data_IF_495410099947
#
_entry.id   IF_495410099947
#
_cell.length_a   1.000
_cell.length_b   1.000
_cell.length_c   1.000
_cell.angle_alpha   90.00
_cell.angle_beta   90.00
_cell.angle_gamma   90.00
#
_symmetry.space_group_name_H-M   'P 1'
#
loop_
_entity.id
_entity.type
_entity.pdbx_description
1 polymer ?
#
# COMPACT_ATOMS: atom_id res chain seq x y z
N UNK A 1 -12.25 36.55 -43.36
CA UNK A 1 -11.33 36.92 -41.80
C UNK A 1 -12.62 36.13 -40.92
N UNK A 2 -11.58 34.42 -40.18
CA UNK A 2 -12.99 33.99 -38.83
C UNK A 2 -12.44 35.04 -37.97
N UNK A 3 -13.57 34.98 -37.62
CA UNK A 3 -13.86 36.28 -35.89
C UNK A 3 -12.49 35.46 -35.18
N UNK A 4 -12.02 36.50 -34.65
CA UNK A 4 -11.10 35.79 -33.54
C UNK A 4 -12.06 35.54 -32.00
N UNK A 5 -12.19 34.43 -31.62
CA UNK A 5 -12.82 33.88 -30.06
C UNK A 5 -11.78 34.38 -29.48
N UNK A 6 -12.10 35.64 -28.79
CA UNK A 6 -11.60 36.24 -27.35
C UNK A 6 -11.34 35.16 -26.43
N UNK A 7 -10.16 34.90 -26.38
CA UNK A 7 -9.87 33.47 -25.05
C UNK A 7 -10.29 34.58 -23.52
N UNK A 8 -11.54 33.67 -23.01
CA UNK A 8 -11.77 34.23 -21.89
C UNK A 8 -12.60 33.10 -21.19
N UNK A 9 -12.24 33.39 -19.91
CA UNK A 9 -12.98 31.72 -18.88
C UNK A 9 -14.53 32.16 -19.14
N UNK A 10 -14.71 31.83 -19.69
CA UNK A 10 -16.54 31.46 -19.63
C UNK A 10 -17.07 30.97 -18.71
N UNK A 11 -17.62 30.96 -17.70
CA UNK A 11 -18.40 30.00 -16.52
C UNK A 11 -20.15 30.06 -17.30
N UNK A 12 -20.41 29.12 -17.92
CA UNK A 12 -22.14 28.78 -18.47
C UNK A 12 -22.66 29.82 -18.88
N UNK A 13 -22.82 30.19 -20.31
CA UNK A 13 -23.18 30.83 -21.48
C UNK A 13 -23.41 30.29 -22.47
N UNK A 14 -24.71 30.67 -22.86
CA UNK A 14 -25.09 30.77 -24.58
C UNK A 14 -24.69 31.66 -25.30
N UNK A 15 -23.43 30.47 -26.21
CA UNK A 15 -22.92 31.51 -27.22
C UNK A 15 -24.02 31.83 -28.59
N UNK A 16 -23.94 33.32 -28.75
CA UNK A 16 -25.01 33.79 -29.84
C UNK A 16 -24.04 33.93 -30.72
N UNK A 17 -23.91 33.72 -31.99
CA UNK A 17 -23.38 33.81 -33.31
C UNK A 17 -23.97 35.26 -33.60
N UNK A 18 -23.62 36.39 -34.23
CA UNK A 18 -24.48 37.35 -34.92
C UNK A 18 -24.82 37.20 -35.95
N UNK A 19 -25.58 37.70 -36.55
CA UNK A 19 -26.28 37.80 -37.38
C UNK A 19 -25.50 38.05 -39.07
N UNK A 20 -24.69 37.47 -40.29
CA UNK A 20 -24.37 38.17 -41.03
C UNK A 20 -22.58 37.32 -41.22
N UNK A 21 -22.10 36.57 -40.43
CA UNK A 21 -21.06 36.10 -40.38
C UNK A 21 -21.23 34.27 -40.59
N UNK A 22 -20.38 34.04 -41.85
CA UNK A 22 -20.28 32.35 -41.95
C UNK A 22 -18.88 31.99 -40.87
N UNK A 23 -19.33 31.17 -39.98
CA UNK A 23 -17.63 30.76 -39.70
C UNK A 23 -17.68 29.20 -39.66
N UNK A 24 -16.76 28.48 -39.92
CA UNK A 24 -16.69 27.19 -40.30
C UNK A 24 -16.57 26.10 -39.21
N UNK A 25 -15.62 26.86 -38.67
CA UNK A 25 -15.05 25.74 -37.17
C UNK A 25 -15.29 26.34 -36.10
N UNK A 26 -15.47 25.99 -34.80
CA UNK A 26 -15.85 26.28 -33.46
C UNK A 26 -15.10 25.47 -32.62
N UNK A 27 -14.06 25.73 -32.14
CA UNK A 27 -12.70 24.97 -31.72
C UNK A 27 -13.19 25.74 -29.68
N UNK A 28 -13.73 24.71 -29.46
CA UNK A 28 -13.72 24.84 -27.79
C UNK A 28 -12.44 24.37 -26.74
N UNK A 29 -11.80 24.96 -26.34
CA UNK A 29 -10.20 24.45 -25.24
C UNK A 29 -10.95 24.97 -24.20
N UNK A 30 -10.86 23.78 -23.23
CA UNK A 30 -10.99 23.38 -21.70
C UNK A 30 -9.58 23.08 -21.19
N UNK A 31 -9.22 24.37 -20.89
CA UNK A 31 -8.22 24.34 -19.51
C UNK A 31 -6.86 23.49 -20.35
N UNK A 32 -6.86 22.54 -20.09
CA UNK A 32 -5.49 21.53 -20.50
C UNK A 32 -5.77 20.56 -21.87
N UNK A 33 -7.23 20.41 -22.11
CA UNK A 33 -7.76 19.84 -23.18
C UNK A 33 -8.17 20.64 -24.28
N UNK A 34 -7.81 20.23 -25.66
CA UNK A 34 -8.71 21.29 -27.18
C UNK A 34 -9.62 19.57 -27.42
N UNK A 35 -10.84 19.25 -26.85
CA UNK A 35 -11.92 18.97 -27.48
C UNK A 35 -12.69 19.88 -28.55
N UNK A 36 -12.57 19.23 -29.68
CA UNK A 36 -12.89 19.47 -31.05
C UNK A 36 -14.90 19.24 -30.79
N UNK A 37 -15.39 19.75 -30.52
CA UNK A 37 -16.86 19.51 -30.09
C UNK A 37 -17.52 19.59 -31.20
N UNK A 38 -16.88 19.70 -32.33
CA UNK A 38 -17.69 19.57 -33.80
C UNK A 38 -17.93 20.72 -34.87
N UNK A 39 -17.84 20.42 -35.95
CA UNK A 39 -17.65 21.64 -37.36
C UNK A 39 -19.14 22.27 -37.40
N UNK A 40 -19.49 23.26 -37.16
CA UNK A 40 -20.93 23.50 -37.46
C UNK A 40 -20.80 25.20 -38.56
N UNK A 41 -20.98 24.39 -39.75
CA UNK A 41 -21.73 25.36 -40.90
C UNK A 41 -23.09 26.14 -40.40
N UNK A 42 -22.68 28.41 -40.67
CA UNK A 42 -24.07 28.67 -40.62
C UNK A 42 -24.27 29.19 -41.86
N UNK A 43 -25.19 29.35 -42.56
CA UNK A 43 -25.80 30.20 -43.58
C UNK A 43 -26.32 31.47 -43.29
N UNK A 44 -26.10 32.65 -43.49
CA UNK A 44 -26.08 33.92 -43.42
C UNK A 44 -27.61 34.04 -43.03
N UNK A 45 -28.28 33.23 -42.90
CA UNK A 45 -30.10 33.20 -42.59
C UNK A 45 -30.67 32.43 -41.69
N UNK A 46 -29.74 31.59 -41.09
CA UNK A 46 -30.16 30.73 -39.73
C UNK A 46 -29.23 30.91 -38.52
N UNK A 47 -29.76 31.49 -37.09
CA UNK A 47 -28.54 31.79 -36.69
C UNK A 47 -28.50 30.47 -35.56
N UNK A 48 -27.23 29.34 -35.40
CA UNK A 48 -27.04 28.62 -34.72
C UNK A 48 -26.57 29.21 -33.24
N UNK A 49 -27.51 28.49 -32.14
CA UNK A 49 -27.41 28.38 -31.20
C UNK A 49 -27.08 27.40 -30.10
N UNK A 50 -26.23 27.14 -29.86
CA UNK A 50 -25.66 26.23 -28.93
C UNK A 50 -25.22 26.41 -27.55
N UNK A 51 -25.55 25.34 -25.98
CA UNK A 51 -25.39 25.28 -25.08
C UNK A 51 -24.22 24.70 -24.79
N UNK A 52 -23.00 25.52 -24.28
CA UNK A 52 -21.98 24.69 -23.98
C UNK A 52 -22.03 23.78 -22.29
N UNK A 53 -21.78 23.04 -22.13
CA UNK A 53 -22.46 22.77 -20.67
C UNK A 53 -20.87 22.76 -20.03
N UNK A 54 -20.47 23.41 -19.29
CA UNK A 54 -18.98 22.70 -18.91
C UNK A 54 -18.65 21.98 -17.64
N UNK A 55 -17.52 20.55 -18.01
CA UNK A 55 -18.16 19.93 -16.94
C UNK A 55 -16.59 19.73 -15.61
N UNK A 56 -17.86 19.86 -14.42
CA UNK A 56 -16.67 20.63 -13.74
C UNK A 56 -16.06 19.76 -12.77
N UNK A 57 -14.73 19.12 -13.01
CA UNK A 57 -13.67 18.29 -12.87
C UNK A 57 -13.22 18.93 -11.58
N UNK A 58 -12.59 17.43 -11.05
CA UNK A 58 -12.02 17.43 -9.69
C UNK A 58 -11.16 16.57 -9.65
N UNK A 59 -10.17 16.18 -8.58
CA UNK A 59 -9.51 15.03 -8.59
C UNK A 59 -8.52 14.24 -7.14
N UNK A 60 -7.76 13.41 -7.16
CA UNK A 60 -7.38 13.07 -5.57
C UNK A 60 -6.44 13.12 -5.61
N UNK A 61 -5.72 13.67 -4.36
CA UNK A 61 -4.15 12.97 -4.24
C UNK A 61 -4.33 12.40 -3.04
N UNK A 62 -3.25 11.48 -3.10
CA UNK A 62 -2.89 9.98 -1.56
C UNK A 62 -2.17 10.42 -1.33
N UNK A 63 -1.73 10.48 -0.22
CA UNK A 63 -0.20 10.59 0.35
C UNK A 63 -0.22 9.08 1.42
N UNK A 64 0.63 8.10 0.75
CA UNK A 64 0.93 6.74 1.85
C UNK A 64 1.83 6.86 2.87
N UNK A 65 1.91 6.01 3.73
CA UNK A 65 2.76 6.29 4.64
C UNK A 65 3.30 4.93 5.62
N UNK A 66 4.02 4.82 5.45
CA UNK A 66 4.37 3.36 6.78
C UNK A 66 3.53 3.66 7.88
N UNK A 67 3.30 2.76 8.82
CA UNK A 67 2.43 2.68 10.03
C UNK A 67 3.09 2.93 11.37
N UNK A 68 4.17 2.39 11.17
CA UNK A 68 5.30 2.53 12.40
C UNK A 68 5.91 4.31 12.10
N UNK A 69 6.90 3.75 11.47
CA UNK A 69 7.69 5.15 11.03
C UNK A 69 7.21 6.53 9.76
N UNK A 70 5.90 6.26 9.79
CA UNK A 70 5.69 7.85 8.74
C UNK A 70 6.34 8.28 8.15
N UNK A 71 7.46 7.53 7.38
CA UNK A 71 7.98 7.21 5.82
C UNK A 71 6.92 7.62 4.81
N UNK A 72 7.12 7.60 3.83
CA UNK A 72 6.39 8.03 2.47
C UNK A 72 6.59 6.43 1.86
N UNK A 73 5.96 5.73 1.34
CA UNK A 73 5.68 4.38 1.02
C UNK A 73 5.09 4.54 -0.58
N UNK A 74 6.16 3.96 -1.57
CA UNK A 74 6.09 4.14 -3.28
C UNK A 74 5.34 2.59 -2.97
N UNK A 75 5.17 2.56 -4.69
CA UNK A 75 4.48 0.53 -5.16
C UNK A 75 2.95 0.95 -4.65
N UNK A 76 2.20 1.38 -4.07
CA UNK A 76 1.00 1.47 -3.49
C UNK A 76 0.06 1.58 -4.89
N UNK A 77 -0.98 1.22 -5.43
CA UNK A 77 -2.22 1.23 -6.45
C UNK A 77 -3.39 1.24 -5.62
N UNK A 78 -4.17 2.42 -5.49
CA UNK A 78 -5.70 2.84 -4.94
C UNK A 78 -6.37 2.90 -6.19
N UNK A 79 -7.78 2.30 -5.98
CA UNK A 79 -9.01 2.62 -6.66
C UNK A 79 -9.41 3.76 -6.60
N UNK A 80 -10.35 4.19 -7.01
CA UNK A 80 -11.44 5.29 -6.93
C UNK A 80 -12.93 4.43 -7.55
N UNK A 81 -13.69 4.32 -6.32
CA UNK A 81 -14.98 4.23 -7.11
C UNK A 81 -16.08 4.37 -6.36
N UNK A 82 -17.43 4.47 -6.75
CA UNK A 82 -18.88 5.33 -7.21
C UNK A 82 -19.58 4.71 -5.61
N UNK A 83 -19.40 3.85 -5.35
CA UNK A 83 -20.13 3.36 -4.61
C UNK A 83 -19.56 2.83 -3.06
N UNK A 84 -20.08 3.03 -1.93
CA UNK A 84 -19.47 2.25 -0.81
C UNK A 84 -18.78 0.85 -0.27
N UNK A 85 -19.26 0.02 -1.80
CA UNK A 85 -18.70 -1.86 -1.68
C UNK A 85 -17.32 -1.20 -2.71
N UNK A 86 -17.30 -0.36 -3.01
CA UNK A 86 -16.20 -0.85 -4.05
C UNK A 86 -16.35 -1.69 -5.22
N UNK A 87 -17.60 -1.55 -5.51
CA UNK A 87 -17.85 -2.76 -6.74
C UNK A 87 -17.92 -2.01 -8.01
N UNK A 88 -17.90 -1.03 -8.15
CA UNK A 88 -17.81 -0.07 -9.12
C UNK A 88 -16.57 1.00 -9.41
N UNK A 89 -15.91 0.30 -10.03
CA UNK A 89 -14.16 1.14 -10.07
C UNK A 89 -14.82 2.17 -11.24
N UNK A 90 -14.35 3.39 -10.63
CA UNK A 90 -14.25 4.30 -11.94
C UNK A 90 -13.05 4.65 -12.51
N UNK A 91 -12.18 4.71 -11.41
CA UNK A 91 -10.64 4.30 -11.97
C UNK A 91 -9.50 3.92 -11.12
N UNK A 92 -8.36 3.83 -11.25
CA UNK A 92 -7.41 3.75 -11.26
C UNK A 92 -6.72 4.55 -11.21
N UNK A 93 -6.05 4.99 -9.71
CA UNK A 93 -4.47 5.85 -9.09
C UNK A 93 -3.50 5.24 -10.04
N UNK A 94 -2.53 6.14 -10.54
CA UNK A 94 -1.19 6.11 -10.54
C UNK A 94 -0.54 5.07 -9.04
N UNK A 95 0.51 4.44 -9.89
CA UNK A 95 1.34 4.00 -8.72
C UNK A 95 2.22 5.31 -7.41
N UNK A 96 2.21 4.86 -5.96
CA UNK A 96 2.55 5.72 -5.05
C UNK A 96 3.90 5.94 -6.03
N UNK A 97 4.78 6.87 -6.04
CA UNK A 97 6.44 7.33 -5.86
C UNK A 97 6.87 7.51 -4.47
N UNK A 98 8.26 7.42 -4.92
CA UNK A 98 9.32 8.15 -3.61
C UNK A 98 8.56 8.59 -2.23
N UNK A 99 7.80 9.69 -2.95
CA UNK A 99 7.38 10.56 -2.03
C UNK A 99 5.93 10.27 -1.19
N UNK A 100 5.55 8.98 -2.08
CA UNK A 100 4.64 8.34 -1.21
C UNK A 100 3.27 8.84 -1.60
N UNK A 101 3.19 9.28 -2.56
CA UNK A 101 2.30 10.60 -3.57
C UNK A 101 1.76 9.66 -4.51
N UNK A 102 0.68 10.09 -5.11
CA UNK A 102 -0.24 8.94 -6.40
C UNK A 102 -1.33 10.62 -6.48
N UNK A 103 -1.50 11.22 -7.65
CA UNK A 103 -2.64 11.76 -7.99
C UNK A 103 -3.44 11.18 -8.89
N UNK A 104 -4.50 11.34 -8.94
CA UNK A 104 -5.54 10.73 -10.08
C UNK A 104 -5.41 11.80 -11.48
N UNK A 105 -6.03 10.88 -12.21
CA UNK A 105 -6.48 11.89 -13.49
C UNK A 105 -7.81 12.64 -12.86
N UNK A 106 -8.09 13.55 -13.72
CA UNK A 106 -9.57 14.48 -13.71
C UNK A 106 -10.81 13.55 -14.30
N UNK A 107 -11.77 13.63 -13.17
CA UNK A 107 -13.06 13.31 -12.97
C UNK A 107 -14.53 14.36 -12.73
N UNK A 108 -15.77 14.00 -13.29
CA UNK A 108 -16.61 14.21 -13.06
C UNK A 108 -17.10 14.73 -11.51
N UNK A 109 -16.87 16.30 -10.88
CA UNK A 109 -17.27 16.37 -9.83
C UNK A 109 -18.58 16.54 -9.51
N UNK A 110 -19.58 15.91 -10.49
CA UNK A 110 -21.09 15.99 -10.19
C UNK A 110 -21.62 15.03 -9.73
N UNK A 111 -20.22 13.85 -9.00
CA UNK A 111 -20.63 12.39 -9.08
C UNK A 111 -20.58 12.99 -7.01
N UNK A 112 -20.09 13.60 -6.84
CA UNK A 112 -20.29 14.59 -5.25
C UNK A 112 -19.39 13.84 -4.09
N UNK A 113 -19.32 12.99 -4.47
CA UNK A 113 -18.83 11.47 -3.17
C UNK A 113 -18.68 10.44 -3.88
N UNK A 114 -16.70 10.03 -3.85
CA UNK A 114 -16.48 9.05 -4.38
C UNK A 114 -16.14 7.98 -2.84
N UNK A 115 -15.25 7.00 -3.05
CA UNK A 115 -15.06 6.06 -2.01
C UNK A 115 -13.43 5.35 -2.66
N UNK A 116 -12.08 5.46 -1.90
CA UNK A 116 -10.76 5.11 -2.81
C UNK A 116 -10.43 4.37 -1.58
N UNK A 117 -9.92 3.05 -2.28
CA UNK A 117 -9.29 1.60 -1.51
C UNK A 117 -8.49 1.24 -2.43
N UNK A 118 -7.65 0.62 -1.44
CA UNK A 118 -6.12 0.03 -2.00
C UNK A 118 -6.32 -0.88 -2.60
N UNK A 119 -6.04 -1.17 -4.10
CA UNK A 119 -6.00 -2.64 -4.44
C UNK A 119 -4.64 -3.53 -4.58
N UNK A 120 -3.74 -2.72 -4.83
CA UNK A 120 -2.30 -2.86 -4.23
C UNK A 120 -1.35 -2.35 -3.08
N UNK A 121 -0.78 -2.98 -2.30
CA UNK A 121 0.05 -2.79 -1.51
C UNK A 121 1.37 -2.64 -1.47
N UNK A 122 2.39 -1.87 -1.28
CA UNK A 122 3.67 -1.41 -1.35
C UNK A 122 4.44 -2.98 -0.76
N UNK A 123 5.24 -3.29 -1.50
CA UNK A 123 6.49 -4.63 -1.70
C UNK A 123 6.22 -5.14 0.19
N UNK A 124 6.14 -5.96 0.72
CA UNK A 124 6.17 -6.74 2.11
C UNK A 124 5.21 -5.89 2.85
N UNK A 125 4.25 -5.36 2.49
CA UNK A 125 3.26 -4.61 2.93
C UNK A 125 1.90 -5.61 2.92
N UNK A 126 0.62 -5.35 4.47
CA UNK A 126 -0.44 -6.31 4.42
C UNK A 126 -1.17 -4.87 3.74
N UNK A 127 -2.28 -5.49 2.32
CA UNK A 127 -3.05 -4.53 1.74
C UNK A 127 -4.11 -4.12 3.11
N UNK A 128 -4.39 -2.82 2.69
CA UNK A 128 -5.65 -2.29 3.78
C UNK A 128 -6.92 -2.29 3.32
N UNK A 129 -7.74 -2.76 3.97
CA UNK A 129 -9.26 -2.82 3.74
C UNK A 129 -9.80 -1.58 3.90
N UNK A 130 -9.08 -0.53 4.36
CA UNK A 130 -9.78 0.52 4.78
C UNK A 130 -10.63 1.37 3.40
N UNK A 131 -11.65 1.85 3.61
CA UNK A 131 -11.95 2.72 2.12
C UNK A 131 -12.62 3.94 2.81
N UNK A 132 -11.96 4.94 1.85
CA UNK A 132 -12.03 6.40 2.32
C UNK A 132 -12.94 6.99 1.68
N UNK A 133 -14.02 7.51 2.39
CA UNK A 133 -15.19 8.47 2.09
C UNK A 133 -14.78 9.70 1.41
N UNK A 134 -14.67 10.19 0.63
CA UNK A 134 -13.94 11.53 -0.06
C UNK A 134 -15.29 12.53 -0.99
N UNK A 135 -15.47 13.27 -0.09
CA UNK A 135 -16.44 14.53 -0.52
C UNK A 135 -15.89 14.77 -1.67
N UNK A 136 -16.10 15.69 -3.18
CA UNK A 136 -15.27 16.20 -4.02
C UNK A 136 -15.95 17.71 -4.34
N UNK A 137 -15.18 18.44 -4.95
CA UNK A 137 -15.48 19.85 -5.36
C UNK A 137 -15.36 20.20 -6.06
N UNK A 138 -15.95 20.72 -7.30
CA UNK A 138 -15.18 21.31 -9.07
C UNK A 138 -14.42 21.83 -8.26
N UNK A 139 -13.20 21.80 -8.96
CA UNK A 139 -12.23 23.18 -9.46
C UNK A 139 -11.24 22.42 -8.53
N UNK A 140 -11.19 21.82 -7.71
CA UNK A 140 -10.51 21.33 -6.20
C UNK A 140 -9.95 20.09 -6.44
N UNK A 141 -8.40 19.40 -5.94
CA UNK A 141 -7.93 18.41 -5.63
C UNK A 141 -8.13 18.05 -4.00
N UNK A 142 -8.80 16.80 -3.71
CA UNK A 142 -9.29 16.69 -2.64
C UNK A 142 -7.55 15.79 -2.11
N UNK A 143 -7.41 15.51 -1.01
CA UNK A 143 -6.05 15.05 0.18
C UNK A 143 -6.32 14.39 0.44
N UNK A 144 -5.86 12.76 0.29
CA UNK A 144 -6.39 12.14 1.80
C UNK A 144 -4.92 11.31 1.96
N UNK A 145 -4.80 10.78 3.33
CA UNK A 145 -3.77 9.88 3.59
C UNK A 145 -4.13 8.82 3.74
N UNK A 146 -2.92 7.51 3.69
CA UNK A 146 -3.64 5.82 4.23
C UNK A 146 -1.91 5.71 4.51
N UNK A 147 -2.77 4.31 5.60
CA UNK A 147 -1.30 3.83 6.22
C UNK A 147 -1.35 2.52 5.76
N UNK A 148 -0.03 1.62 5.58
CA UNK A 148 0.07 0.21 5.63
C UNK A 148 0.65 0.02 6.85
N UNK A 149 0.84 -1.20 7.59
CA UNK A 149 1.69 -2.27 8.24
C UNK A 149 2.51 -3.21 7.65
N UNK A 150 3.27 -3.52 8.13
CA UNK A 150 4.37 -3.93 7.38
C UNK A 150 3.93 -5.40 7.31
N UNK A 151 4.20 -6.56 6.85
CA UNK A 151 3.86 -7.89 6.96
C UNK A 151 4.81 -7.93 8.56
N UNK A 152 4.20 -8.83 9.44
CA UNK A 152 5.33 -9.32 10.61
C UNK A 152 5.59 -10.43 10.15
N UNK A 153 6.63 -10.71 10.82
CA UNK A 153 6.92 -12.73 11.04
C UNK A 153 6.55 -13.12 12.65
N UNK A 154 6.34 -14.27 12.68
CA UNK A 154 6.27 -15.10 13.95
C UNK A 154 6.98 -16.87 13.81
N UNK A 155 8.12 -16.92 14.69
CA UNK A 155 8.60 -17.93 14.84
C UNK A 155 7.85 -18.75 16.25
N UNK A 156 7.28 -20.24 15.94
CA UNK A 156 7.21 -20.75 16.74
C UNK A 156 7.71 -22.50 17.17
N UNK A 157 9.07 -22.00 17.87
CA UNK A 157 9.87 -23.40 18.70
C UNK A 157 8.97 -24.04 19.78
N UNK A 158 9.07 -25.38 19.25
CA UNK A 158 8.72 -26.62 20.07
C UNK A 158 10.43 -27.70 20.16
N UNK A 159 10.34 -27.36 21.48
CA UNK A 159 11.89 -28.35 22.07
C UNK A 159 11.68 -29.46 22.30
N UNK A 160 12.55 -31.01 22.07
CA UNK A 160 12.10 -32.24 22.06
C UNK A 160 13.44 -33.08 22.68
N UNK A 161 13.63 -34.09 23.21
CA UNK A 161 14.89 -34.65 23.05
C UNK A 161 15.03 -35.03 22.09
N UNK A 162 16.49 -35.75 21.80
CA UNK A 162 16.87 -36.58 20.14
C UNK A 162 16.30 -37.40 20.52
N UNK A 163 17.10 -38.13 21.98
CA UNK A 163 16.45 -39.21 21.57
C UNK A 163 14.68 -40.43 21.85
N UNK A 164 14.09 -39.41 22.47
CA UNK A 164 12.37 -39.56 23.12
C UNK A 164 11.96 -39.14 21.59
N UNK A 165 12.60 -38.29 20.87
CA UNK A 165 11.32 -37.08 19.90
C UNK A 165 10.33 -36.78 20.24
N UNK A 166 10.24 -36.51 21.65
CA UNK A 166 9.46 -35.76 22.43
C UNK A 166 9.61 -34.27 23.52
N UNK A 167 8.93 -33.91 23.80
CA UNK A 167 9.26 -33.02 24.95
C UNK A 167 8.80 -33.77 26.46
N UNK A 168 9.36 -35.10 26.60
CA UNK A 168 10.15 -35.59 27.60
C UNK A 168 11.46 -35.74 28.17
N UNK A 169 12.13 -35.02 29.20
CA UNK A 169 13.15 -35.23 29.87
C UNK A 169 13.60 -36.56 29.62
N UNK A 170 15.07 -36.63 30.36
CA UNK A 170 15.78 -38.70 30.63
C UNK A 170 16.10 -37.86 31.92
N UNK A 171 15.42 -39.05 32.66
CA UNK A 171 15.69 -38.69 34.05
C UNK A 171 14.85 -37.60 34.64
N UNK A 172 15.94 -37.17 35.97
CA UNK A 172 15.43 -35.75 36.73
C UNK A 172 15.54 -34.80 36.15
N UNK A 173 16.23 -34.57 35.01
CA UNK A 173 16.33 -33.57 34.27
C UNK A 173 15.64 -32.78 33.50
N UNK A 174 15.32 -31.47 32.72
CA UNK A 174 14.40 -30.95 32.41
C UNK A 174 14.64 -30.40 31.23
N UNK A 175 13.50 -30.00 30.06
CA UNK A 175 13.83 -29.08 28.83
C UNK A 175 13.89 -27.92 28.95
N UNK A 176 12.85 -27.23 30.03
CA UNK A 176 12.17 -26.25 30.28
C UNK A 176 13.37 -25.63 30.68
N UNK A 177 13.67 -24.42 30.04
CA UNK A 177 14.72 -23.35 31.35
C UNK A 177 15.65 -23.19 30.01
N UNK A 178 15.89 -23.96 29.40
CA UNK A 178 16.93 -23.48 27.77
C UNK A 178 16.48 -22.24 27.44
N UNK A 179 17.56 -21.07 27.24
CA UNK A 179 17.87 -20.03 26.42
C UNK A 179 17.85 -19.84 25.04
N UNK A 180 17.11 -19.84 23.93
CA UNK A 180 17.75 -19.95 22.74
C UNK A 180 17.58 -18.15 22.10
N UNK A 181 18.71 -17.92 21.51
CA UNK A 181 18.51 -16.44 20.44
C UNK A 181 18.37 -16.84 19.04
N UNK A 182 17.44 -15.61 19.01
CA UNK A 182 17.49 -15.16 17.33
C UNK A 182 18.33 -14.18 16.96
N UNK A 183 18.74 -15.06 15.49
CA UNK A 183 19.89 -13.96 14.35
C UNK A 183 19.60 -13.92 13.58
N UNK A 184 19.90 -12.42 13.20
CA UNK A 184 19.73 -12.10 12.00
C UNK A 184 21.29 -13.08 10.80
N UNK A 185 20.63 -13.86 9.54
CA UNK A 185 21.42 -14.49 8.55
C UNK A 185 21.73 -13.55 8.02
N UNK A 186 21.12 -12.29 7.61
CA UNK A 186 21.89 -11.45 6.54
C UNK A 186 21.19 -10.68 7.48
N UNK A 187 22.21 -8.79 6.45
CA UNK A 187 21.68 -7.19 6.91
C UNK A 187 19.80 -7.06 7.12
N UNK A 188 19.49 -7.20 7.85
CA UNK A 188 17.90 -6.88 8.07
C UNK A 188 17.44 -5.47 8.02
N UNK A 189 16.65 -5.16 6.99
CA UNK A 189 16.71 -3.57 6.07
C UNK A 189 15.30 -3.41 6.79
N UNK A 190 14.46 -2.41 6.94
CA UNK A 190 13.23 -1.76 7.05
C UNK A 190 12.56 -2.19 5.36
N UNK A 191 10.82 -2.07 5.85
CA UNK A 191 10.87 -1.98 4.19
C UNK A 191 10.19 -0.90 3.51
N UNK A 192 10.18 -0.09 4.46
CA UNK A 192 9.65 1.20 3.63
C UNK A 192 11.30 2.21 3.13
N UNK A 193 12.20 1.26 3.01
CA UNK A 193 13.56 1.56 1.43
C UNK A 193 13.80 2.74 2.71
N UNK A 194 13.78 3.29 3.77
CA UNK A 194 14.26 4.85 4.34
C UNK A 194 14.68 5.00 5.13
N UNK A 195 13.96 4.00 6.44
CA UNK A 195 14.99 3.58 8.02
C UNK A 195 16.27 2.50 7.67
N UNK A 196 16.71 2.19 7.00
CA UNK A 196 17.80 1.43 6.63
C UNK A 196 17.81 0.01 7.16
N UNK A 197 19.03 -0.54 7.70
CA UNK A 197 19.12 -1.72 8.59
C UNK A 197 19.06 -1.22 9.95
N UNK A 198 18.10 -2.30 9.97
CA UNK A 198 17.96 -2.54 11.61
C UNK A 198 18.58 -3.42 12.62
N UNK A 199 18.98 -4.80 11.82
CA UNK A 199 19.92 -5.77 12.35
C UNK A 199 21.18 -5.97 11.34
N UNK A 200 22.08 -5.88 12.04
CA UNK A 200 23.31 -6.60 11.21
C UNK A 200 23.50 -8.01 10.73
N UNK A 201 24.19 -8.73 9.71
CA UNK A 201 23.89 -10.14 9.61
C UNK A 201 24.65 -10.59 11.24
N UNK A 202 24.65 -11.84 11.70
CA UNK A 202 25.13 -12.69 12.95
C UNK A 202 24.54 -11.54 14.38
N UNK A 203 23.89 -10.58 13.81
CA UNK A 203 23.07 -9.97 15.42
C UNK A 203 21.98 -10.83 16.27
N UNK A 204 22.08 -10.44 17.49
CA UNK A 204 20.74 -10.97 18.43
C UNK A 204 19.38 -10.11 17.53
N UNK A 205 18.77 -10.14 16.96
CA UNK A 205 17.47 -10.10 17.37
C UNK A 205 16.36 -10.07 18.43
N UNK A 206 16.27 -11.34 19.18
CA UNK A 206 15.67 -11.25 20.54
C UNK A 206 16.15 -12.67 21.19
N UNK A 207 15.93 -12.93 22.19
CA UNK A 207 16.61 -14.22 22.65
C UNK A 207 14.79 -14.78 23.94
N UNK A 208 14.76 -15.76 24.14
CA UNK A 208 13.85 -16.23 25.03
C UNK A 208 13.77 -17.44 25.81
N UNK A 209 12.95 -18.11 26.51
CA UNK A 209 13.20 -19.23 27.45
C UNK A 209 12.44 -20.22 27.05
N UNK A 210 12.78 -21.63 26.67
CA UNK A 210 11.63 -22.94 26.73
C UNK A 210 10.57 -22.96 27.96
N UNK A 211 9.54 -22.55 27.81
CA UNK A 211 8.72 -22.41 28.76
C UNK A 211 8.36 -23.99 29.36
N UNK A 212 7.21 -24.29 30.16
CA UNK A 212 7.64 -25.74 30.99
C UNK A 212 6.49 -26.51 29.96
N UNK A 213 5.78 -26.15 29.13
CA UNK A 213 4.85 -26.95 27.71
C UNK A 213 5.89 -27.22 26.23
N UNK A 214 7.29 -26.66 26.33
CA UNK A 214 8.19 -26.81 25.70
C UNK A 214 8.48 -25.79 24.66
N UNK A 215 7.62 -25.18 24.56
CA UNK A 215 7.51 -24.26 23.72
C UNK A 215 8.13 -23.11 23.67
N UNK A 216 8.40 -21.95 23.02
CA UNK A 216 8.88 -20.93 22.39
C UNK A 216 8.72 -19.65 21.49
N UNK A 217 7.91 -18.88 21.62
CA UNK A 217 7.70 -17.85 20.43
C UNK A 217 7.86 -16.65 20.60
N UNK A 218 9.18 -16.23 19.28
CA UNK A 218 9.34 -14.85 18.79
C UNK A 218 8.12 -15.06 17.89
N UNK A 219 7.61 -13.14 17.56
CA UNK A 219 6.51 -12.46 16.81
C UNK A 219 7.02 -11.23 16.98
N UNK A 220 6.45 -10.65 15.79
CA UNK A 220 6.06 -9.38 15.26
C UNK A 220 7.95 -9.23 14.96
N UNK A 221 8.65 -10.01 13.92
CA UNK A 221 9.16 -9.96 13.13
C UNK A 221 9.55 -9.15 12.15
N UNK A 222 10.68 -9.12 11.83
CA UNK A 222 10.80 -8.50 10.32
C UNK A 222 10.84 -9.81 9.39
N UNK A 223 10.46 -9.84 7.98
CA UNK A 223 10.67 -10.52 7.16
C UNK A 223 11.99 -10.85 6.83
N UNK A 224 12.72 -11.86 6.88
CA UNK A 224 14.42 -11.61 6.62
C UNK A 224 14.11 -13.45 7.07
N UNK A 225 16.08 -13.87 6.22
CA UNK A 225 16.60 -15.31 6.61
C UNK A 225 17.00 -14.50 8.50
N UNK A 226 16.48 -15.91 9.00
CA UNK A 226 17.18 -15.68 10.48
C UNK A 226 17.75 -17.23 10.93
N UNK A 227 18.48 -17.24 11.92
CA UNK A 227 18.59 -18.94 12.69
C UNK A 227 18.14 -18.56 14.33
N UNK A 228 17.80 -19.78 14.61
CA UNK A 228 17.64 -20.00 16.04
C UNK A 228 18.92 -20.54 16.70
N UNK A 229 19.67 -20.79 17.92
CA UNK A 229 20.78 -21.17 18.62
C UNK A 229 20.44 -21.24 20.18
N UNK A 230 20.91 -22.21 20.64
CA UNK A 230 20.48 -22.26 22.07
C UNK A 230 21.77 -21.20 22.39
N UNK A 231 21.45 -20.76 23.83
CA UNK A 231 22.31 -19.89 24.64
C UNK A 231 22.93 -20.09 25.56
N UNK A 232 21.89 -21.08 25.97
CA UNK A 232 22.12 -22.02 27.54
C UNK A 232 21.49 -23.10 27.56
N UNK A 233 22.03 -24.16 27.53
CA UNK A 233 21.24 -25.37 27.83
C UNK A 233 20.10 -25.56 29.01
N UNK A 234 19.11 -26.48 29.18
CA UNK A 234 18.58 -26.66 30.09
C UNK A 234 19.55 -27.45 31.07
N UNK A 235 19.21 -27.53 32.51
CA UNK A 235 19.71 -28.18 33.65
C UNK A 235 20.08 -29.90 33.24
N UNK A 236 21.38 -29.98 33.43
CA UNK A 236 21.42 -31.66 33.09
C UNK A 236 22.16 -31.52 31.50
N UNK A 237 21.96 -30.88 30.74
CA UNK A 237 22.37 -31.11 29.30
C UNK A 237 23.45 -29.90 28.76
N UNK A 238 23.93 -30.31 28.00
CA UNK A 238 25.33 -29.68 27.48
C UNK A 238 24.78 -28.68 25.75
N UNK A 239 25.20 -27.22 25.85
CA UNK A 239 24.59 -26.49 24.99
C UNK A 239 24.61 -27.41 23.37
N UNK A 240 23.63 -27.27 22.77
CA UNK A 240 23.22 -27.58 21.69
C UNK A 240 24.08 -26.43 20.43
N UNK A 241 25.39 -27.02 19.50
CA UNK A 241 25.72 -25.85 18.92
C UNK A 241 24.78 -25.59 17.24
N UNK A 242 23.71 -26.05 16.85
CA UNK A 242 23.15 -26.42 16.01
C UNK A 242 22.40 -24.55 15.98
N UNK A 243 22.35 -24.23 14.36
CA UNK A 243 21.59 -23.21 14.06
C UNK A 243 20.87 -24.05 13.23
N UNK A 244 19.75 -23.66 13.80
CA UNK A 244 18.42 -23.92 13.40
C UNK A 244 17.88 -22.84 12.22
N UNK A 245 17.65 -22.81 10.83
CA UNK A 245 17.54 -21.82 10.18
C UNK A 245 16.37 -21.44 9.85
N UNK A 246 15.48 -20.15 9.83
CA UNK A 246 14.32 -19.74 9.50
C UNK A 246 14.43 -18.43 8.32
N UNK A 247 13.71 -19.14 7.25
CA UNK A 247 12.96 -18.24 6.57
C UNK A 247 11.68 -17.92 6.00
N UNK A 248 11.93 -16.28 6.88
CA UNK A 248 10.55 -15.66 7.28
C UNK A 248 10.12 -14.65 5.47
N UNK A 249 10.03 -15.50 4.21
CA UNK A 249 9.76 -14.81 3.15
C UNK A 249 8.53 -14.22 2.91
N UNK A 250 8.18 -13.04 1.97
CA UNK A 250 7.12 -12.67 2.05
C UNK A 250 6.08 -13.53 1.00
N UNK A 251 4.80 -13.67 1.80
CA UNK A 251 4.01 -14.91 1.08
C UNK A 251 3.10 -13.78 0.23
N UNK A 252 3.05 -12.34 -0.10
CA UNK A 252 1.71 -11.69 -0.89
C UNK A 252 1.32 -10.99 0.63
N UNK A 253 0.31 -9.33 -0.37
CA UNK A 253 -0.16 -8.99 0.67
C UNK A 253 -1.55 -9.62 1.49
N UNK A 254 -2.04 -10.13 1.17
CA UNK A 254 -2.95 -11.18 1.98
C UNK A 254 -2.33 -11.52 3.20
N UNK A 255 -1.84 -11.94 3.21
CA UNK A 255 -0.94 -12.27 4.08
C UNK A 255 -0.62 -11.49 5.53
N UNK A 256 -1.12 -11.21 6.70
CA UNK A 256 -0.78 -10.03 7.62
C UNK A 256 0.35 -10.59 8.43
N UNK A 257 0.79 -11.87 8.84
CA UNK A 257 1.98 -12.53 9.31
C UNK A 257 2.00 -14.18 8.87
N UNK A 258 3.67 -13.88 8.75
CA UNK A 258 4.11 -15.26 8.47
C UNK A 258 4.69 -15.82 9.41
N UNK A 259 4.32 -17.36 9.63
CA UNK A 259 4.34 -18.09 10.50
C UNK A 259 5.40 -19.03 10.20
N UNK A 260 6.63 -19.36 10.95
CA UNK A 260 7.06 -20.79 10.97
C UNK A 260 7.27 -21.33 12.01
N UNK A 261 6.83 -23.10 12.13
CA UNK A 261 7.54 -24.05 13.05
C UNK A 261 8.51 -24.47 13.02
N UNK A 262 9.78 -24.61 14.03
CA UNK A 262 10.65 -25.13 14.34
C UNK A 262 10.59 -25.87 15.68
N UNK A 263 10.69 -26.91 15.56
CA UNK A 263 11.76 -28.05 15.88
C UNK A 263 13.24 -27.88 16.02
N UNK A 264 13.13 -27.49 17.41
CA UNK A 264 15.02 -28.22 18.61
C UNK A 264 15.18 -29.06 18.59
N UNK A 265 16.24 -29.85 18.98
CA UNK A 265 16.85 -30.57 19.58
C UNK A 265 17.66 -30.47 20.75
N UNK A 266 17.60 -31.37 21.52
CA UNK A 266 18.93 -31.25 23.17
C UNK A 266 19.56 -32.92 23.09
#
# INVERSE_FOLDING_TARGET
>A
TAPMLHTGTYSSGELHGSVGETWRTLVLSTGNSNQDIGVFESEKANPVSFTVDWLEMTRIELFKQDADTKNPLDGAVYGIYTDSKCEHLLMEMPVTGEEGKAVSDYFEAAIKTVYVKEIKAPDKYAQSDVIHKVDVEAGKTVTISATDERVKGAVHIQKIDKETQAFLPQGDSSLAGAVYGLYAREDIVHPDGKTGVLFKKDSLIAQGVIKEDGTLDFSKLYLAKMYVKEITPPEGYTVDPTEYEVDLAYEGQEVAEVTRDLTVQE
#
